data_IF_823214057278
#
_entry.id   IF_823214057278
#
_cell.length_a   1.000
_cell.length_b   1.000
_cell.length_c   1.000
_cell.angle_alpha   90.00
_cell.angle_beta   90.00
_cell.angle_gamma   90.00
#
_symmetry.space_group_name_H-M   'P 1'
#
loop_
_entity.id
_entity.type
_entity.pdbx_description
1 polymer ?
#
# COMPACT_ATOMS: atom_id res chain seq x y z
N UNK A 1 12.51 -25.71 8.16
CA UNK A 1 11.88 -25.63 9.25
C UNK A 1 10.77 -24.56 9.06
N UNK A 2 10.01 -24.63 8.27
CA UNK A 2 8.57 -24.28 7.98
C UNK A 2 7.97 -24.11 9.69
N UNK A 3 8.11 -22.47 9.57
CA UNK A 3 7.02 -21.43 10.39
C UNK A 3 5.67 -21.74 9.07
N UNK A 4 5.29 -22.67 9.58
CA UNK A 4 3.77 -22.65 9.23
C UNK A 4 2.94 -21.08 9.89
N UNK A 5 2.84 -20.30 9.59
CA UNK A 5 1.63 -19.35 10.62
C UNK A 5 0.40 -19.66 9.60
N UNK A 6 -0.36 -20.39 10.34
CA UNK A 6 -1.43 -20.60 10.63
C UNK A 6 -2.16 -20.12 11.26
N UNK A 7 -2.88 -18.74 10.79
CA UNK A 7 -3.92 -17.69 11.68
C UNK A 7 -4.82 -18.35 10.73
N UNK A 8 -5.42 -19.38 11.98
CA UNK A 8 -6.41 -20.28 12.09
C UNK A 8 -7.73 -19.23 12.58
N UNK A 9 -7.97 -18.84 11.22
CA UNK A 9 -9.17 -17.37 11.43
C UNK A 9 -10.52 -17.46 11.96
N UNK A 10 -10.64 -19.16 12.02
CA UNK A 10 -12.04 -20.03 12.92
C UNK A 10 -11.80 -19.62 14.40
N UNK A 11 -10.17 -19.31 14.54
CA UNK A 11 -10.29 -19.83 16.45
C UNK A 11 -10.92 -17.63 16.50
N UNK A 12 -10.98 -17.01 15.54
CA UNK A 12 -11.27 -16.04 16.26
C UNK A 12 -12.54 -15.21 15.95
N UNK A 13 -13.43 -16.26 15.66
CA UNK A 13 -15.06 -16.52 15.83
C UNK A 13 -15.38 -17.36 16.99
N UNK A 14 -14.47 -17.47 17.93
CA UNK A 14 -14.82 -18.64 18.60
C UNK A 14 -16.10 -17.56 20.15
N UNK A 15 -16.85 -17.73 20.82
CA UNK A 15 -17.81 -17.07 21.47
C UNK A 15 -17.24 -16.80 22.83
N UNK A 16 -15.82 -17.34 23.02
CA UNK A 16 -15.16 -16.88 24.50
C UNK A 16 -15.01 -15.35 24.10
N UNK A 17 -14.42 -14.99 22.51
CA UNK A 17 -13.79 -14.20 22.24
C UNK A 17 -14.69 -12.56 21.69
N UNK A 18 -15.94 -13.00 22.07
CA UNK A 18 -16.98 -12.28 21.30
C UNK A 18 -16.50 -10.63 21.65
N UNK A 19 -15.98 -10.61 23.15
CA UNK A 19 -16.09 -8.98 23.70
C UNK A 19 -14.69 -8.11 22.60
N UNK A 20 -13.63 -8.84 22.28
CA UNK A 20 -12.81 -8.53 21.66
C UNK A 20 -12.55 -8.43 20.28
N UNK A 21 -13.88 -9.07 19.58
CA UNK A 21 -14.43 -8.51 18.40
C UNK A 21 -15.11 -7.39 17.97
N UNK A 22 -16.33 -7.30 19.10
CA UNK A 22 -16.90 -6.09 19.07
C UNK A 22 -15.98 -4.99 19.41
N UNK A 23 -14.84 -5.03 20.42
CA UNK A 23 -13.89 -4.14 20.41
C UNK A 23 -12.81 -3.45 19.34
N UNK A 24 -12.44 -4.32 18.52
CA UNK A 24 -12.04 -4.27 17.19
C UNK A 24 -12.60 -3.86 16.19
N UNK A 25 -14.15 -4.13 16.06
CA UNK A 25 -14.66 -3.77 14.91
C UNK A 25 -14.73 -2.07 15.69
N UNK A 26 -15.41 -1.76 16.76
CA UNK A 26 -15.18 -0.62 17.22
C UNK A 26 -14.31 0.61 16.99
N UNK A 27 -12.48 -0.09 17.41
CA UNK A 27 -11.88 0.20 16.66
C UNK A 27 -11.91 0.80 15.15
N UNK A 28 -11.89 0.11 14.86
CA UNK A 28 -11.88 -0.24 13.19
C UNK A 28 -12.69 0.77 12.89
N UNK A 29 -13.96 0.72 12.83
CA UNK A 29 -15.05 2.06 12.61
C UNK A 29 -14.19 3.56 12.86
N UNK A 30 -13.50 3.42 14.44
CA UNK A 30 -13.08 4.90 14.93
C UNK A 30 -12.33 5.07 13.88
N UNK A 31 -11.29 4.31 13.52
CA UNK A 31 -9.92 4.96 12.71
C UNK A 31 -10.75 5.00 11.32
N UNK A 32 -11.67 4.20 10.66
CA UNK A 32 -12.33 4.53 9.11
C UNK A 32 -12.31 6.47 9.15
N UNK A 33 -13.17 6.23 10.34
CA UNK A 33 -14.59 7.62 10.74
C UNK A 33 -12.98 8.61 10.35
N UNK A 34 -12.21 8.45 11.68
CA UNK A 34 -11.10 9.90 11.47
C UNK A 34 -10.20 9.68 10.46
N UNK A 35 -9.68 8.52 9.68
CA UNK A 35 -9.13 8.93 8.59
C UNK A 35 -10.15 9.95 7.22
N UNK A 36 -11.47 9.84 7.08
CA UNK A 36 -11.98 10.65 6.46
C UNK A 36 -12.26 11.92 6.88
N UNK A 37 -12.37 12.36 8.29
CA UNK A 37 -13.14 13.69 8.63
C UNK A 37 -11.59 14.50 8.72
N UNK A 38 -10.00 13.59 9.07
CA UNK A 38 -8.98 14.59 8.80
C UNK A 38 -8.20 14.35 7.52
N UNK A 39 -7.76 14.14 6.19
CA UNK A 39 -7.27 13.77 5.45
C UNK A 39 -5.54 14.09 5.64
N UNK A 40 -5.38 14.96 6.50
CA UNK A 40 -4.11 14.90 7.05
C UNK A 40 -3.78 13.53 7.53
N UNK A 41 -4.62 13.12 8.72
CA UNK A 41 -3.88 12.16 9.31
C UNK A 41 -3.92 10.61 8.49
N UNK A 42 -5.07 11.03 7.76
CA UNK A 42 -5.46 9.67 6.71
C UNK A 42 -4.02 9.01 5.84
N UNK A 43 -3.51 10.24 5.68
CA UNK A 43 -2.31 9.88 4.75
C UNK A 43 -1.55 10.20 5.65
N UNK A 44 -1.39 10.33 7.29
CA UNK A 44 0.11 9.77 8.01
C UNK A 44 -0.20 8.11 7.94
N UNK A 45 -1.42 7.91 8.41
CA UNK A 45 -1.67 6.32 8.80
C UNK A 45 -1.05 5.70 7.61
N UNK A 46 -1.99 5.85 6.75
CA UNK A 46 -1.69 4.90 5.25
C UNK A 46 0.16 5.14 5.01
N UNK A 47 0.46 6.11 4.95
CA UNK A 47 1.93 6.23 4.68
C UNK A 47 2.77 5.04 6.00
N UNK A 48 2.37 5.26 6.97
CA UNK A 48 2.96 4.49 8.34
C UNK A 48 2.65 2.95 8.04
N UNK A 49 1.18 2.81 7.64
CA UNK A 49 1.08 1.09 7.04
C UNK A 49 1.95 0.73 5.72
N UNK A 50 2.10 1.79 4.55
CA UNK A 50 3.33 1.44 3.58
C UNK A 50 4.82 1.16 4.11
N UNK A 51 4.84 1.72 5.14
CA UNK A 51 6.52 2.27 5.90
C UNK A 51 6.71 0.94 6.39
N UNK A 52 5.73 0.17 7.24
CA UNK A 52 5.41 -1.46 7.48
C UNK A 52 5.90 -2.58 6.46
N UNK A 53 4.71 -2.36 5.59
CA UNK A 53 5.30 -2.98 4.60
C UNK A 53 6.46 -3.21 4.08
N UNK A 54 7.21 -2.08 3.69
CA UNK A 54 8.60 -1.66 3.59
C UNK A 54 9.70 -2.42 4.28
N UNK A 55 9.81 -1.82 5.41
CA UNK A 55 9.90 -2.72 6.30
C UNK A 55 10.37 -4.38 6.87
N UNK A 56 8.95 -4.84 6.53
CA UNK A 56 8.83 -5.98 6.32
C UNK A 56 9.35 -6.86 5.15
N UNK A 57 9.37 -6.24 4.06
CA UNK A 57 9.95 -6.41 2.91
C UNK A 57 11.34 -6.06 3.01
N UNK A 58 11.90 -5.45 3.47
CA UNK A 58 13.57 -5.38 3.85
C UNK A 58 14.18 -6.25 4.91
N UNK A 59 13.28 -6.69 5.53
CA UNK A 59 13.64 -7.77 6.98
C UNK A 59 13.79 -9.28 5.88
N UNK A 60 12.64 -9.18 5.54
CA UNK A 60 12.57 -10.50 4.34
C UNK A 60 13.70 -10.72 3.26
N UNK A 61 13.82 -9.23 2.50
CA UNK A 61 15.70 -9.51 1.31
C UNK A 61 16.67 -9.52 2.36
N UNK A 62 17.02 -9.18 4.11
CA UNK A 62 18.15 -9.15 4.58
C UNK A 62 18.25 -11.01 4.95
N UNK A 63 17.09 -11.60 5.28
CA UNK A 63 16.73 -12.84 5.08
C UNK A 63 17.51 -13.47 4.36
N UNK A 64 17.10 -13.22 3.45
CA UNK A 64 17.98 -13.97 1.97
C UNK A 64 19.22 -13.74 1.17
N UNK A 65 19.57 -12.19 1.63
CA UNK A 65 20.96 -11.79 1.80
C UNK A 65 21.89 -12.91 2.97
N UNK A 66 21.48 -13.23 3.95
CA UNK A 66 21.88 -13.52 4.70
C UNK A 66 22.58 -14.79 4.35
N UNK A 67 21.51 -15.54 3.61
CA UNK A 67 21.84 -16.63 3.28
C UNK A 67 22.20 -17.26 1.76
N UNK A 68 22.31 -15.69 1.21
CA UNK A 68 23.25 -15.25 -0.02
C UNK A 68 24.80 -15.64 0.06
N UNK A 69 25.07 -14.69 0.87
CA UNK A 69 26.60 -14.70 1.84
C UNK A 69 26.96 -15.78 1.99
N UNK A 70 26.57 -16.83 2.20
CA UNK A 70 27.46 -18.10 2.24
C UNK A 70 27.59 -18.56 0.97
N UNK A 71 26.79 -18.64 0.07
CA UNK A 71 27.26 -19.08 -1.35
C UNK A 71 27.36 -18.38 -2.55
N UNK A 72 27.30 -17.09 -2.46
CA UNK A 72 27.56 -16.36 -3.57
C UNK A 72 28.98 -15.23 -3.32
N UNK A 73 29.01 -14.87 -4.57
CA UNK A 73 30.26 -13.58 -4.94
C UNK A 73 29.65 -12.67 -3.79
N UNK A 74 31.07 -11.62 -2.95
CA UNK A 74 30.56 -11.06 -2.75
C UNK A 74 29.84 -9.42 -3.51
N UNK A 75 30.17 -9.33 -4.75
CA UNK A 75 29.73 -8.50 -5.77
C UNK A 75 28.22 -8.08 -5.41
N UNK A 76 27.84 -9.14 -5.77
CA UNK A 76 25.95 -9.83 -5.87
C UNK A 76 25.35 -9.35 -4.86
N UNK A 77 26.31 -10.13 -3.43
CA UNK A 77 25.88 -9.60 -2.08
C UNK A 77 25.44 -8.19 -1.92
N UNK A 78 27.01 -6.98 -2.61
CA UNK A 78 26.79 -5.85 -1.84
C UNK A 78 25.44 -5.12 -2.63
N UNK A 79 25.10 -5.84 -3.70
CA UNK A 79 23.93 -4.61 -4.37
C UNK A 79 22.82 -5.43 -4.06
N UNK A 80 22.21 -6.21 -3.85
CA UNK A 80 21.12 -6.96 -2.53
C UNK A 80 21.59 -6.29 -1.56
N UNK A 81 22.58 -6.00 -0.53
CA UNK A 81 22.56 -5.44 0.74
C UNK A 81 22.31 -3.92 0.25
N UNK A 82 22.98 -2.84 -0.40
CA UNK A 82 22.27 -1.81 -1.15
C UNK A 82 20.70 -1.52 -1.26
N UNK A 83 19.99 -2.71 -2.24
CA UNK A 83 18.37 -3.10 -2.21
C UNK A 83 18.16 -2.16 -0.98
N UNK A 84 18.34 -3.43 0.00
CA UNK A 84 17.72 -3.34 1.36
C UNK A 84 17.67 -2.60 1.94
N UNK A 85 19.10 -1.70 2.33
CA UNK A 85 19.26 -0.16 2.75
C UNK A 85 18.36 0.70 2.15
N UNK A 86 18.35 1.13 1.20
CA UNK A 86 16.73 1.75 0.47
C UNK A 86 15.71 1.27 0.46
N UNK A 87 15.43 0.41 0.51
CA UNK A 87 13.80 0.16 1.32
C UNK A 87 13.90 0.23 2.23
N UNK A 88 15.09 0.27 3.61
CA UNK A 88 15.21 0.46 4.95
C UNK A 88 14.78 2.13 4.55
N UNK A 89 15.66 2.77 3.96
CA UNK A 89 15.67 4.46 3.90
C UNK A 89 14.30 4.74 3.46
N UNK A 90 13.78 4.29 2.54
CA UNK A 90 12.21 4.35 2.27
C UNK A 90 11.16 4.71 2.91
N UNK A 91 11.45 3.53 3.82
CA UNK A 91 10.13 3.37 5.39
C UNK A 91 10.26 4.53 6.25
N UNK A 92 11.58 4.67 6.88
CA UNK A 92 11.91 5.92 7.51
C UNK A 92 11.55 7.03 6.85
N UNK A 93 11.63 7.47 5.33
CA UNK A 93 11.36 8.69 4.83
C UNK A 93 10.07 8.75 5.31
N UNK A 94 8.94 7.11 5.50
CA UNK A 94 7.53 7.61 5.06
C UNK A 94 6.92 7.75 6.18
N UNK A 95 7.71 7.42 7.30
CA UNK A 95 7.50 7.82 8.71
C UNK A 95 7.51 9.11 8.86
N UNK A 96 8.93 9.84 8.40
CA UNK A 96 9.08 10.81 8.68
C UNK A 96 8.55 12.56 7.99
N UNK A 97 8.24 12.14 6.96
CA UNK A 97 8.13 13.10 6.01
C UNK A 97 7.07 12.56 4.98
N UNK A 98 6.13 11.68 5.33
CA UNK A 98 4.36 10.82 4.84
C UNK A 98 3.98 11.82 3.64
N UNK A 99 3.88 13.23 4.03
CA UNK A 99 3.13 13.81 3.28
C UNK A 99 4.46 14.52 1.75
N UNK A 100 5.80 14.79 1.74
CA UNK A 100 6.49 14.85 0.80
C UNK A 100 6.77 13.50 -0.28
N UNK A 101 6.76 12.74 0.76
CA UNK A 101 7.40 11.42 0.14
C UNK A 101 5.90 11.11 -0.31
N UNK A 102 4.67 11.07 -0.44
CA UNK A 102 4.00 10.74 -1.14
C UNK A 102 3.62 11.71 -2.36
N UNK A 103 3.93 12.89 -2.29
CA UNK A 103 4.19 14.14 -2.99
C UNK A 103 4.77 13.49 -4.21
N UNK A 104 5.79 13.17 -3.78
CA UNK A 104 7.47 12.70 -4.58
C UNK A 104 7.27 11.45 -5.87
N UNK A 105 6.65 10.64 -4.71
CA UNK A 105 5.54 9.61 -5.49
C UNK A 105 5.11 9.85 -6.57
N UNK A 106 3.84 10.37 -6.47
CA UNK A 106 2.80 10.66 -7.42
C UNK A 106 3.52 11.60 -8.57
N UNK A 107 4.39 12.51 -8.35
CA UNK A 107 4.99 13.29 -9.14
C UNK A 107 5.39 11.93 -10.14
N UNK A 108 6.24 11.48 -9.53
CA UNK A 108 7.10 10.40 -10.40
C UNK A 108 6.47 9.49 -11.00
N UNK A 109 5.56 8.57 -10.13
CA UNK A 109 3.85 7.99 -11.29
C UNK A 109 3.39 8.17 -12.26
N UNK A 110 3.10 9.64 -12.20
CA UNK A 110 2.30 10.96 -13.14
C UNK A 110 3.15 10.98 -14.49
N UNK A 111 4.97 11.25 -14.19
CA UNK A 111 5.91 11.56 -14.79
C UNK A 111 5.88 9.97 -15.84
N UNK A 112 5.99 9.13 -14.71
CA UNK A 112 6.32 7.27 -15.63
C UNK A 112 5.43 7.36 -16.57
N UNK A 113 4.11 7.85 -16.12
CA UNK A 113 2.53 6.89 -17.04
C UNK A 113 2.91 7.80 -18.59
N UNK A 114 3.26 9.37 -17.87
CA UNK A 114 2.89 9.70 -19.75
C UNK A 114 4.29 9.59 -20.10
N UNK A 115 5.51 9.02 -20.26
CA UNK A 115 6.15 8.84 -20.26
C UNK A 115 6.33 7.56 -21.09
N UNK A 116 5.89 6.33 -20.85
CA UNK A 116 5.36 5.54 -21.01
C UNK A 116 4.26 5.95 -22.16
N UNK A 117 3.23 6.40 -22.37
CA UNK A 117 2.04 6.47 -22.98
C UNK A 117 2.62 7.47 -24.55
N UNK A 118 3.21 8.33 -24.04
CA UNK A 118 4.35 9.18 -25.25
C UNK A 118 5.16 8.15 -25.92
N UNK A 119 6.06 7.42 -25.64
CA UNK A 119 6.41 6.36 -26.25
C UNK A 119 6.13 5.25 -26.95
N UNK A 120 5.08 5.30 -26.59
CA UNK A 120 3.62 4.13 -27.14
C UNK A 120 2.97 4.61 -28.28
N UNK A 121 3.20 6.05 -27.93
CA UNK A 121 2.64 6.58 -29.47
C UNK A 121 3.95 6.88 -30.14
N UNK A 122 4.48 7.27 -30.01
CA UNK A 122 5.86 7.54 -31.26
C UNK A 122 5.49 6.13 -31.91
N UNK A 123 5.89 5.31 -31.28
CA UNK A 123 6.13 3.75 -31.79
C UNK A 123 5.24 3.52 -32.83
N UNK A 124 3.90 3.61 -32.30
CA UNK A 124 2.66 3.15 -32.96
C UNK A 124 2.23 4.07 -33.94
N UNK A 125 2.30 5.49 -34.34
CA UNK A 125 2.10 6.51 -35.16
C UNK A 125 2.07 5.58 -36.31
N UNK A 126 3.31 4.69 -36.67
CA UNK A 126 3.79 4.34 -37.91
C UNK A 126 3.42 3.23 -38.48
N UNK A 127 2.17 2.70 -37.67
CA UNK A 127 1.57 1.65 -38.22
C UNK A 127 0.13 1.97 -38.84
N UNK A 128 -0.56 1.47 -39.52
CA UNK A 128 -1.78 1.88 -40.33
C UNK A 128 -3.06 1.17 -39.70
N UNK A 129 -3.84 2.02 -38.70
CA UNK A 129 -4.56 1.41 -38.49
C UNK A 129 -4.41 1.46 -36.73
N UNK A 130 -3.34 2.39 -36.03
CA UNK A 130 -3.45 2.85 -34.91
C UNK A 130 -4.47 4.11 -34.47
N UNK A 131 -5.63 3.96 -33.65
CA UNK A 131 -6.10 4.28 -33.29
C UNK A 131 -6.11 5.10 -31.89
N UNK A 132 -6.00 6.79 -31.96
CA UNK A 132 -5.67 6.79 -30.25
C UNK A 132 -6.55 6.81 -29.53
N UNK A 133 -7.40 5.34 -28.81
CA UNK A 133 -8.35 4.91 -28.22
C UNK A 133 -8.44 5.81 -26.66
N UNK A 134 -9.84 6.04 -26.07
CA UNK A 134 -10.25 6.34 -25.39
C UNK A 134 -9.05 6.02 -23.80
N UNK A 135 -8.95 5.07 -23.79
CA UNK A 135 -7.85 4.06 -22.73
C UNK A 135 -7.19 5.42 -22.21
N UNK A 136 -5.90 5.43 -23.21
CA UNK A 136 -5.03 6.11 -23.45
C UNK A 136 -5.14 7.62 -23.46
N UNK A 137 -6.05 8.25 -23.47
CA UNK A 137 -6.49 9.28 -23.17
C UNK A 137 -6.85 9.63 -21.59
N UNK A 138 -7.46 9.02 -20.91
CA UNK A 138 -7.50 8.25 -19.59
C UNK A 138 -6.17 8.40 -18.78
N UNK A 139 -5.42 7.72 -19.47
CA UNK A 139 -4.02 7.46 -18.67
C UNK A 139 -2.96 8.89 -19.20
N UNK A 140 -3.15 9.21 -19.95
CA UNK A 140 -2.62 10.81 -19.90
C UNK A 140 -3.29 11.69 -19.57
N UNK A 141 -4.57 12.25 -19.13
CA UNK A 141 -5.19 12.92 -17.91
C UNK A 141 -4.58 12.25 -16.73
N UNK A 142 -4.80 10.94 -16.16
CA UNK A 142 -4.71 10.47 -14.72
C UNK A 142 -2.63 10.88 -14.44
N UNK A 143 -2.35 10.63 -15.65
CA UNK A 143 -0.65 10.70 -15.48
C UNK A 143 -0.60 13.01 -14.80
N UNK A 144 -1.46 13.43 -16.08
CA UNK A 144 -1.36 14.74 -15.84
C UNK A 144 -1.54 15.22 -14.40
N UNK A 145 -2.94 14.57 -14.27
CA UNK A 145 -3.41 14.91 -12.72
C UNK A 145 -2.74 14.31 -11.36
N UNK A 146 -1.60 13.67 -11.62
CA UNK A 146 -0.73 13.04 -10.87
C UNK A 146 0.37 13.98 -10.35
N UNK A 147 0.84 14.64 -11.75
CA UNK A 147 1.74 16.18 -11.47
C UNK A 147 1.24 17.05 -10.99
N UNK A 148 -0.13 17.41 -11.36
CA UNK A 148 -0.77 19.11 -11.10
C UNK A 148 -1.32 18.66 -9.40
N UNK A 149 -1.68 17.50 -8.68
CA UNK A 149 -2.40 16.96 -7.43
C UNK A 149 -1.80 16.30 -7.11
N UNK A 150 -0.63 16.00 -6.47
CA UNK A 150 0.56 15.23 -6.29
C UNK A 150 -0.30 14.06 -4.95
N UNK A 151 -1.05 14.69 -4.43
CA UNK A 151 -1.83 14.13 -2.90
C UNK A 151 -3.11 13.84 -3.62
N UNK A 152 -3.70 13.70 -4.84
CA UNK A 152 -5.31 13.39 -5.15
C UNK A 152 -5.02 11.72 -4.76
N UNK A 153 -4.21 11.33 -5.26
CA UNK A 153 -3.96 9.70 -5.11
C UNK A 153 -4.08 9.35 -3.86
N UNK A 154 -3.24 9.41 -3.20
CA UNK A 154 -3.14 9.15 -1.82
C UNK A 154 -4.43 9.70 -1.07
N UNK A 155 -4.92 10.55 -1.20
CA UNK A 155 -6.35 10.98 -0.86
C UNK A 155 -7.53 10.09 -1.19
N UNK A 156 -7.13 9.70 -2.49
CA UNK A 156 -8.13 9.02 -3.04
C UNK A 156 -8.04 7.37 -2.65
N UNK A 157 -7.18 7.01 -2.50
CA UNK A 157 -6.59 5.65 -1.54
C UNK A 157 -6.96 5.94 -0.23
N UNK A 158 -6.85 6.44 0.70
CA UNK A 158 -6.90 6.59 2.15
C UNK A 158 -8.69 6.90 1.88
N UNK A 159 -9.34 7.62 1.31
CA UNK A 159 -11.15 7.27 1.34
C UNK A 159 -11.19 5.96 0.94
N UNK A 160 -10.84 5.19 0.25
CA UNK A 160 -11.11 3.54 -0.25
C UNK A 160 -10.55 2.53 1.05
N UNK A 161 -9.58 2.97 1.42
CA UNK A 161 -9.58 1.94 2.58
C UNK A 161 -10.19 3.03 4.07
N UNK A 162 -10.49 3.87 4.10
CA UNK A 162 -11.65 4.30 4.87
C UNK A 162 -12.75 3.40 4.81
N UNK A 163 -13.36 3.44 3.72
CA UNK A 163 -14.51 2.58 3.82
C UNK A 163 -14.48 1.22 3.93
N UNK A 164 -13.55 0.85 3.51
CA UNK A 164 -13.00 -0.82 3.62
C UNK A 164 -13.08 -1.00 4.78
N UNK A 165 -12.24 -0.40 6.17
CA UNK A 165 -12.38 -0.53 7.79
C UNK A 165 -13.76 0.05 7.85
N UNK A 166 -14.10 0.87 8.13
CA UNK A 166 -15.98 1.17 7.98
C UNK A 166 -16.78 -0.75 7.97
N UNK A 167 -16.67 -0.77 6.19
CA UNK A 167 -17.34 -1.94 6.08
C UNK A 167 -16.84 -3.06 7.23
N UNK A 168 -15.43 -3.37 7.38
CA UNK A 168 -14.89 -4.57 8.40
C UNK A 168 -15.09 -4.69 9.86
N UNK A 169 -15.34 -3.01 10.16
CA UNK A 169 -15.68 -2.48 11.30
C UNK A 169 -17.09 -3.26 12.18
N UNK A 170 -18.21 -2.72 10.91
CA UNK A 170 -19.56 -3.65 11.26
C UNK A 170 -19.81 -4.34 11.29
N UNK A 171 -19.52 -5.67 10.56
CA UNK A 171 -19.16 -7.13 10.14
C UNK A 171 -18.13 -7.14 11.45
N UNK A 172 -17.32 -6.70 11.89
CA UNK A 172 -17.34 -7.69 12.99
C UNK A 172 -17.94 -7.01 14.26
N UNK A 173 -18.51 -5.90 14.57
CA UNK A 173 -19.44 -5.73 15.74
C UNK A 173 -20.79 -6.66 15.46
N UNK A 174 -21.17 -7.15 13.88
CA UNK A 174 -22.54 -7.73 13.65
C UNK A 174 -22.08 -9.26 14.53
N UNK A 175 -20.54 -9.49 13.73
CA UNK A 175 -20.25 -11.07 13.92
C UNK A 175 -20.24 -11.48 15.76
N UNK A 176 -19.40 -10.44 16.30
CA UNK A 176 -19.29 -10.27 17.97
C UNK A 176 -20.95 -10.14 18.53
N UNK A 177 -21.99 -9.69 18.09
CA UNK A 177 -23.27 -9.86 19.06
C UNK A 177 -23.47 -10.72 18.61
N UNK A 178 -23.87 -11.07 17.54
CA UNK A 178 -24.20 -12.67 17.04
C UNK A 178 -23.50 -14.01 17.84
N UNK A 179 -22.29 -13.75 17.99
CA UNK A 179 -21.48 -14.59 19.07
C UNK A 179 -21.73 -14.48 20.24
N UNK A 180 -22.56 -13.41 20.65
CA UNK A 180 -22.76 -12.71 22.24
C UNK A 180 -24.16 -13.44 22.85
N UNK A 181 -24.79 -13.40 21.49
CA UNK A 181 -26.60 -13.66 21.89
C UNK A 181 -26.85 -15.05 21.63
N UNK A 182 -25.63 -15.86 20.89
CA UNK A 182 -26.39 -17.20 21.18
C UNK A 182 -25.33 -18.14 21.79
#
# INVERSE_FOLDING_TARGET
MDIKFNINFMDIYDRKNYKKLIILGVILLSIGFYCISRKSVGINIFSWGIALCFLYGAWLAFKEVNELNKYAPRSQVNKMRIRCLAFFVVALLLFAFPKQVNMVLSILLGAYVIYIEVKYYMSSRKYVGYTFGTWNIVKLILGILLIISPLFLTKFLVSILSFIAIIFGINFIAAGIRLGNN
#
